data_IF_483167427309
#
_entry.id   IF_483167427309
#
_cell.length_a   1.000
_cell.length_b   1.000
_cell.length_c   1.000
_cell.angle_alpha   90.00
_cell.angle_beta   90.00
_cell.angle_gamma   90.00
#
_symmetry.space_group_name_H-M   'P 1'
#
loop_
_entity.id
_entity.type
_entity.pdbx_description
1 polymer ?
#
# COMPACT_ATOMS: atom_id res chain seq x y z
N UNK A 1 -77.96 39.14 -29.22
CA UNK A 1 -77.68 39.45 -30.75
C UNK A 1 -75.89 40.26 -30.65
N UNK A 2 -75.08 39.53 -30.38
CA UNK A 2 -74.57 38.41 -30.87
C UNK A 2 -73.08 37.92 -30.64
N UNK A 3 -72.37 36.33 -29.99
CA UNK A 3 -71.56 36.11 -29.58
C UNK A 3 -70.59 35.70 -30.60
N UNK A 4 -69.65 35.76 -31.12
CA UNK A 4 -68.34 35.61 -32.00
C UNK A 4 -67.29 34.31 -31.33
N UNK A 5 -67.95 33.31 -31.55
CA UNK A 5 -66.63 32.41 -31.64
C UNK A 5 -65.74 32.97 -32.41
N UNK A 6 -64.21 32.98 -31.56
CA UNK A 6 -63.40 32.90 -32.76
C UNK A 6 -62.59 31.80 -32.34
N UNK A 7 -63.13 30.47 -32.99
CA UNK A 7 -62.11 28.76 -32.64
C UNK A 7 -60.72 28.85 -34.00
N UNK A 8 -60.16 29.22 -33.08
CA UNK A 8 -58.75 29.14 -33.63
C UNK A 8 -57.62 28.05 -33.35
N UNK A 9 -56.63 27.10 -33.81
CA UNK A 9 -55.96 26.07 -32.92
C UNK A 9 -54.34 26.76 -32.90
N UNK A 10 -54.40 27.53 -31.74
CA UNK A 10 -52.97 28.48 -31.22
C UNK A 10 -52.08 27.91 -30.43
N UNK A 11 -52.66 26.47 -29.80
CA UNK A 11 -51.90 26.15 -28.67
C UNK A 11 -51.39 24.76 -28.41
N UNK A 12 -51.66 23.93 -29.73
CA UNK A 12 -51.51 22.49 -30.23
C UNK A 12 -50.07 22.45 -30.38
N UNK A 13 -49.34 23.48 -30.75
CA UNK A 13 -48.10 22.98 -31.33
C UNK A 13 -46.99 23.73 -30.40
N UNK A 14 -47.11 24.99 -29.43
CA UNK A 14 -46.36 24.85 -28.58
C UNK A 14 -45.98 23.86 -27.71
N UNK A 15 -47.52 22.85 -27.11
CA UNK A 15 -47.30 21.75 -26.34
C UNK A 15 -46.45 21.04 -26.86
N UNK A 16 -46.36 20.70 -28.26
CA UNK A 16 -45.67 19.42 -28.50
C UNK A 16 -44.34 20.20 -29.09
N UNK A 17 -43.45 21.45 -28.69
CA UNK A 17 -42.20 21.18 -29.07
C UNK A 17 -41.44 20.93 -27.56
N UNK A 18 -42.16 21.17 -26.04
CA UNK A 18 -41.28 20.51 -25.60
C UNK A 18 -41.19 19.21 -24.91
N UNK A 19 -41.54 18.33 -25.39
CA UNK A 19 -41.60 17.12 -25.95
C UNK A 19 -40.13 16.35 -26.36
N UNK A 20 -40.38 17.40 -28.06
CA UNK A 20 -39.62 17.18 -28.86
C UNK A 20 -38.10 17.47 -28.75
N UNK A 21 -37.84 18.69 -27.93
CA UNK A 21 -36.77 19.00 -27.07
C UNK A 21 -36.08 18.18 -26.49
N UNK A 22 -36.99 17.45 -25.40
CA UNK A 22 -36.71 16.63 -24.16
C UNK A 22 -35.99 15.51 -24.49
N UNK A 23 -36.50 14.65 -25.91
CA UNK A 23 -36.22 13.67 -26.77
C UNK A 23 -34.64 14.04 -27.23
N UNK A 24 -34.62 15.09 -28.25
CA UNK A 24 -33.41 15.68 -29.08
C UNK A 24 -32.30 15.62 -28.16
N UNK A 25 -32.62 16.03 -26.90
CA UNK A 25 -31.59 16.28 -25.47
C UNK A 25 -31.13 14.86 -25.06
N UNK A 26 -31.96 13.74 -25.10
CA UNK A 26 -31.47 12.34 -25.09
C UNK A 26 -31.27 11.73 -25.72
N UNK A 27 -31.25 12.11 -26.92
CA UNK A 27 -30.52 11.52 -28.24
C UNK A 27 -29.46 12.03 -28.68
N UNK A 28 -28.78 13.40 -28.67
CA UNK A 28 -28.33 13.98 -29.44
C UNK A 28 -27.21 14.50 -28.71
N UNK A 29 -27.41 14.93 -27.30
CA UNK A 29 -26.46 15.06 -25.95
C UNK A 29 -27.04 14.14 -24.89
N UNK A 30 -26.35 12.74 -25.61
CA UNK A 30 -26.02 11.98 -24.12
C UNK A 30 -25.37 12.60 -22.90
N UNK A 31 -25.92 12.89 -21.81
CA UNK A 31 -25.14 13.03 -20.58
C UNK A 31 -24.04 12.22 -20.56
N UNK A 32 -22.79 12.61 -20.58
CA UNK A 32 -21.35 12.47 -20.80
C UNK A 32 -21.65 11.29 -19.41
N UNK A 33 -21.40 9.91 -19.71
CA UNK A 33 -20.81 8.90 -18.79
C UNK A 33 -20.02 9.84 -17.49
N UNK A 34 -20.35 10.01 -16.61
CA UNK A 34 -19.81 10.74 -15.37
C UNK A 34 -18.23 9.62 -15.33
N UNK A 35 -17.37 9.93 -15.37
CA UNK A 35 -16.30 8.72 -14.84
C UNK A 35 -16.77 8.03 -13.71
N UNK A 36 -17.02 6.84 -13.58
CA UNK A 36 -17.00 6.43 -12.08
C UNK A 36 -15.77 6.72 -11.71
N UNK A 37 -15.50 7.21 -10.58
CA UNK A 37 -14.50 7.41 -10.01
C UNK A 37 -14.78 6.56 -8.95
N UNK A 38 -14.38 4.92 -9.58
CA UNK A 38 -14.22 3.90 -8.72
C UNK A 38 -13.43 3.83 -7.41
N UNK A 39 -13.49 4.62 -6.60
CA UNK A 39 -12.40 4.83 -5.74
C UNK A 39 -11.86 3.47 -5.21
N UNK A 40 -10.95 2.83 -5.47
CA UNK A 40 -10.53 1.33 -5.17
C UNK A 40 -10.81 1.63 -3.95
N UNK A 41 -11.67 0.71 -2.94
CA UNK A 41 -11.95 1.09 -1.66
C UNK A 41 -10.89 0.11 -1.13
N UNK A 42 -9.34 0.36 -0.91
CA UNK A 42 -8.41 -0.28 -0.18
C UNK A 42 -8.45 0.02 1.13
N UNK A 43 -8.67 -1.57 1.94
CA UNK A 43 -8.74 -1.28 3.53
C UNK A 43 -7.30 -0.46 3.90
N UNK A 44 -7.82 0.15 5.39
CA UNK A 44 -5.71 0.50 5.73
C UNK A 44 -5.41 0.14 6.07
N UNK A 45 -3.99 -0.14 6.36
CA UNK A 45 -3.24 -0.81 6.50
C UNK A 45 -2.69 -0.81 8.29
N UNK A 46 -2.78 -1.72 9.11
CA UNK A 46 -2.57 -1.76 10.38
C UNK A 46 -1.41 -2.20 10.88
N UNK A 47 -0.90 -1.59 11.82
CA UNK A 47 0.07 -2.03 12.52
C UNK A 47 0.12 -1.63 14.06
N UNK A 48 0.52 -2.98 14.85
CA UNK A 48 0.50 -3.25 16.55
C UNK A 48 2.49 -3.46 17.13
N UNK A 49 2.27 -2.89 18.35
CA UNK A 49 2.84 -3.26 18.77
C UNK A 49 3.72 -4.63 19.01
N UNK A 50 5.33 -4.53 18.88
CA UNK A 50 5.73 -5.94 18.84
C UNK A 50 5.92 -7.01 18.08
N UNK A 51 5.60 -5.62 16.73
CA UNK A 51 5.84 -6.49 15.30
C UNK A 51 7.28 -6.91 14.98
N UNK A 52 7.55 -7.88 14.27
CA UNK A 52 8.75 -7.89 13.76
C UNK A 52 9.06 -7.49 12.25
N UNK A 53 10.48 -6.89 11.83
CA UNK A 53 10.91 -6.23 11.18
C UNK A 53 10.46 -6.48 9.81
N UNK A 54 9.97 -7.81 9.41
CA UNK A 54 9.13 -8.16 8.34
C UNK A 54 8.12 -7.51 7.93
N UNK A 55 7.02 -7.57 9.08
CA UNK A 55 5.73 -7.30 9.24
C UNK A 55 5.81 -5.59 9.51
N UNK A 56 6.66 -4.78 10.10
CA UNK A 56 6.95 -3.26 9.44
C UNK A 56 7.41 -3.29 7.95
N UNK A 57 8.65 -3.71 7.12
CA UNK A 57 8.28 -3.70 5.69
C UNK A 57 7.36 -3.82 4.73
N UNK A 58 6.67 -5.07 5.36
CA UNK A 58 5.11 -5.13 4.51
C UNK A 58 4.39 -4.10 4.97
N UNK A 59 3.85 -3.24 6.43
CA UNK A 59 3.56 -2.45 6.27
C UNK A 59 3.64 -1.09 5.89
N UNK A 60 5.07 -0.39 5.83
CA UNK A 60 5.43 0.29 4.96
C UNK A 60 5.20 0.27 3.93
N UNK A 61 5.50 -0.85 2.55
CA UNK A 61 4.60 -0.88 1.54
C UNK A 61 3.39 -1.18 1.19
N UNK A 62 2.70 -1.60 2.12
CA UNK A 62 1.37 -1.11 1.81
C UNK A 62 0.73 0.30 2.45
N UNK A 63 1.18 0.85 3.23
CA UNK A 63 1.39 2.44 3.47
C UNK A 63 1.28 2.79 2.15
N UNK A 64 2.66 2.87 1.72
CA UNK A 64 2.97 3.55 0.06
C UNK A 64 2.02 3.26 -1.01
N UNK A 65 1.08 2.23 -1.05
CA UNK A 65 -0.07 1.80 -1.97
C UNK A 65 -1.24 2.04 -1.37
N UNK A 66 -1.56 3.00 -0.02
CA UNK A 66 -2.69 3.11 0.23
C UNK A 66 -2.49 4.25 0.09
N UNK A 67 -1.44 5.05 0.60
CA UNK A 67 -1.36 6.50 0.63
C UNK A 67 -1.64 7.37 -1.46
N UNK A 68 -0.78 6.68 -2.12
CA UNK A 68 -0.97 6.56 -3.62
C UNK A 68 -2.95 6.20 -4.26
N UNK A 69 -2.94 4.84 -3.53
CA UNK A 69 -4.19 4.76 -4.04
C UNK A 69 -5.64 5.69 -3.59
N UNK A 70 -5.17 5.79 -2.28
CA UNK A 70 -6.56 6.81 -1.62
C UNK A 70 -6.04 8.19 -1.79
N UNK A 71 -5.42 8.54 -2.74
CA UNK A 71 -5.06 9.93 -3.04
C UNK A 71 -4.79 11.22 -1.63
N UNK A 72 -4.79 10.14 -0.57
CA UNK A 72 -3.93 11.40 0.97
C UNK A 72 -3.70 12.14 0.90
N UNK A 73 -4.54 13.65 1.23
CA UNK A 73 -3.59 15.26 1.04
C UNK A 73 -2.66 15.46 2.04
N UNK A 74 -1.28 15.89 1.68
CA UNK A 74 -0.13 15.71 2.98
C UNK A 74 -0.85 16.88 4.37
N UNK A 75 -2.34 17.40 4.43
CA UNK A 75 -2.53 17.81 5.50
C UNK A 75 -2.93 16.88 7.12
N UNK A 76 -3.59 15.64 6.23
CA UNK A 76 -4.41 14.76 6.73
C UNK A 76 -3.95 13.37 6.87
N UNK A 77 -2.57 13.51 6.07
CA UNK A 77 -1.72 12.59 6.15
C UNK A 77 -0.98 11.38 7.68
N UNK A 78 -0.36 12.35 8.06
CA UNK A 78 -0.22 12.09 9.31
C UNK A 78 -0.87 11.62 10.84
N UNK A 79 -2.44 12.38 10.57
CA UNK A 79 -3.45 11.47 11.24
C UNK A 79 -3.82 10.30 10.61
N UNK A 80 -4.28 9.94 9.13
CA UNK A 80 -4.32 8.77 8.49
C UNK A 80 -3.47 7.74 9.07
N UNK A 81 -2.44 8.40 8.92
CA UNK A 81 -1.00 7.29 9.24
C UNK A 81 -1.30 6.41 11.05
N UNK A 82 -1.55 7.77 12.08
CA UNK A 82 -1.96 7.45 12.96
C UNK A 82 -3.27 6.65 13.35
N UNK A 83 -4.25 6.56 12.23
CA UNK A 83 -5.07 5.73 12.55
C UNK A 83 -4.89 4.00 11.88
N UNK A 84 -3.73 4.35 11.12
CA UNK A 84 -3.44 3.08 11.02
C UNK A 84 -2.75 2.43 11.90
N UNK A 85 -2.49 2.41 12.93
CA UNK A 85 -1.45 1.97 14.22
C UNK A 85 -3.17 1.43 14.84
N UNK A 86 -2.47 0.26 15.86
CA UNK A 86 -3.55 -0.23 16.68
C UNK A 86 -4.17 0.51 18.50
N UNK A 87 -4.68 0.32 19.00
CA UNK A 87 -5.34 1.36 19.91
C UNK A 87 -4.12 1.41 21.09
N UNK A 88 -3.17 0.18 21.24
CA UNK A 88 -2.05 0.10 22.24
C UNK A 88 -1.19 0.73 21.43
N UNK A 89 -0.61 0.79 20.53
CA UNK A 89 0.29 1.39 20.07
C UNK A 89 -0.14 2.95 19.75
N UNK A 90 -1.15 3.56 19.12
CA UNK A 90 -1.53 4.84 19.52
C UNK A 90 -1.56 5.55 20.72
N UNK A 91 -1.74 4.88 21.83
CA UNK A 91 -1.52 5.09 23.37
C UNK A 91 -0.18 5.59 23.68
N UNK A 92 0.90 4.67 23.44
CA UNK A 92 2.06 4.58 23.19
C UNK A 92 2.89 6.20 22.67
N UNK A 93 1.97 6.12 21.31
CA UNK A 93 2.75 7.27 20.43
C UNK A 93 2.45 8.26 21.22
N UNK A 94 0.97 8.55 21.99
CA UNK A 94 0.50 9.81 22.34
C UNK A 94 1.52 10.01 23.58
N UNK A 95 1.96 8.99 24.96
CA UNK A 95 2.55 9.23 25.90
C UNK A 95 3.89 9.72 25.21
N UNK A 96 5.04 9.15 24.00
CA UNK A 96 6.07 9.54 23.97
C UNK A 96 6.43 11.07 22.96
N UNK A 97 5.25 11.64 22.92
CA UNK A 97 5.25 13.03 22.06
C UNK A 97 4.86 13.84 22.79
N UNK A 98 4.52 13.33 23.89
CA UNK A 98 4.19 14.68 24.66
C UNK A 98 3.48 15.81 24.82
N UNK A 99 2.42 15.72 23.41
CA UNK A 99 0.97 16.45 23.39
C UNK A 99 1.62 17.68 21.77
N UNK A 100 2.94 17.27 21.73
CA UNK A 100 3.13 17.82 20.08
C UNK A 100 2.75 17.27 19.01
N UNK A 101 1.64 17.76 18.76
CA UNK A 101 0.39 17.08 17.76
C UNK A 101 0.61 17.23 16.02
N UNK A 102 1.41 18.42 16.03
CA UNK A 102 1.95 18.75 14.33
C UNK A 102 3.41 17.69 13.82
N UNK A 103 3.42 17.02 13.78
CA UNK A 103 4.18 15.89 13.39
C UNK A 103 4.40 15.36 12.04
N UNK A 104 5.08 15.76 11.02
CA UNK A 104 5.56 15.45 9.83
C UNK A 104 5.24 14.04 9.88
N UNK A 105 4.36 13.75 8.28
CA UNK A 105 4.51 12.08 8.00
C UNK A 105 5.87 10.96 8.69
N UNK A 106 7.05 11.69 8.40
CA UNK A 106 8.83 11.15 8.07
C UNK A 106 8.74 10.93 9.97
N UNK A 107 8.30 11.81 10.56
CA UNK A 107 9.25 11.42 12.19
C UNK A 107 8.20 10.92 12.86
N UNK A 108 6.79 10.85 12.35
CA UNK A 108 5.52 9.87 12.89
C UNK A 108 5.84 8.32 12.44
N UNK A 109 6.63 8.23 11.02
CA UNK A 109 7.33 6.73 11.01
C UNK A 109 8.81 6.19 11.81
N UNK A 110 9.18 7.45 12.27
CA UNK A 110 10.39 6.93 12.97
C UNK A 110 9.91 6.51 13.98
N UNK A 111 8.70 7.21 14.97
CA UNK A 111 8.45 6.67 16.39
C UNK A 111 7.78 5.63 16.13
N UNK A 112 6.55 5.44 15.30
CA UNK A 112 5.90 4.32 14.90
C UNK A 112 6.97 2.85 14.99
N UNK A 113 7.89 2.94 14.13
CA UNK A 113 9.46 2.35 14.33
C UNK A 113 9.40 1.84 15.56
N UNK A 114 10.06 2.97 15.86
CA UNK A 114 10.85 2.90 17.65
C UNK A 114 9.75 2.12 18.35
N UNK A 115 8.61 2.37 18.42
CA UNK A 115 7.61 1.93 19.46
C UNK A 115 7.09 0.34 19.02
N UNK A 116 7.03 0.25 18.10
CA UNK A 116 6.03 -0.97 17.48
C UNK A 116 6.89 -2.18 17.06
N UNK A 117 8.32 -1.59 16.40
CA UNK A 117 9.46 -2.95 16.22
C UNK A 117 9.99 -3.24 16.98
N UNK A 118 9.99 -4.33 17.08
CA UNK A 118 10.92 -5.28 17.95
C UNK A 118 12.19 -5.65 17.27
N UNK A 119 13.46 -4.67 17.89
CA UNK A 119 15.03 -4.76 17.05
C UNK A 119 15.13 -6.36 17.53
N UNK A 120 15.16 -7.24 15.92
CA UNK A 120 15.96 -8.28 15.95
C UNK A 120 17.00 -8.12 15.52
N UNK A 121 18.42 -9.17 16.20
CA UNK A 121 19.59 -8.84 15.59
C UNK A 121 19.66 -9.35 13.49
N UNK A 122 20.52 -8.77 13.48
CA UNK A 122 21.11 -9.06 11.96
C UNK A 122 21.42 -10.89 11.75
N UNK A 123 22.24 -11.41 13.00
CA UNK A 123 21.92 -12.43 12.66
C UNK A 123 21.23 -13.59 13.25
N UNK A 124 20.11 -13.09 13.93
CA UNK A 124 18.44 -13.66 13.98
C UNK A 124 17.93 -13.76 12.73
N UNK A 125 17.94 -12.89 11.67
CA UNK A 125 17.50 -12.84 10.47
C UNK A 125 18.14 -13.83 9.54
N UNK A 126 19.35 -14.27 9.48
CA UNK A 126 20.05 -15.14 8.83
C UNK A 126 19.85 -16.65 9.14
N UNK A 127 19.81 -16.91 10.28
CA UNK A 127 19.08 -18.19 11.19
C UNK A 127 17.87 -18.36 10.52
N UNK A 128 16.68 -17.17 10.63
CA UNK A 128 15.67 -17.66 9.64
C UNK A 128 15.60 -17.73 8.17
N UNK A 129 16.21 -16.88 7.59
CA UNK A 129 16.98 -17.23 6.42
C UNK A 129 17.44 -18.82 6.13
N UNK A 130 18.24 -19.42 6.47
CA UNK A 130 18.90 -20.51 6.32
C UNK A 130 17.43 -21.42 6.98
N UNK A 131 16.87 -21.51 7.82
CA UNK A 131 15.62 -22.44 8.25
C UNK A 131 14.59 -22.49 7.15
N UNK A 132 14.65 -21.41 6.32
CA UNK A 132 13.16 -20.96 5.31
C UNK A 132 14.04 -22.15 4.00
N UNK A 133 15.50 -21.84 3.62
CA UNK A 133 16.18 -22.93 3.02
C UNK A 133 15.83 -24.32 3.53
N UNK A 134 16.24 -24.43 4.39
CA UNK A 134 16.05 -26.05 4.76
C UNK A 134 14.31 -26.68 5.01
N UNK A 135 13.53 -26.32 4.57
CA UNK A 135 11.97 -25.92 4.26
C UNK A 135 11.65 -26.29 2.89
N UNK A 136 11.71 -28.01 2.66
CA UNK A 136 11.79 -28.34 1.54
C UNK A 136 10.08 -28.58 0.96
N UNK A 137 8.98 -28.07 2.12
CA UNK A 137 7.77 -28.50 1.79
C UNK A 137 6.38 -27.37 1.12
N UNK A 138 7.12 -25.77 0.91
CA UNK A 138 6.09 -25.14 0.26
C UNK A 138 6.05 -25.09 -0.95
N UNK A 139 5.34 -24.53 -1.89
CA UNK A 139 5.50 -24.25 -3.13
C UNK A 139 6.82 -23.37 -3.34
N UNK A 140 6.91 -23.58 -4.90
CA UNK A 140 8.57 -22.73 -5.50
C UNK A 140 8.12 -21.73 -5.26
N UNK A 141 6.81 -21.07 -5.59
CA UNK A 141 6.56 -19.65 -5.14
C UNK A 141 6.57 -18.88 -4.11
N UNK A 142 5.78 -19.61 -3.21
CA UNK A 142 5.34 -18.97 -1.97
C UNK A 142 7.13 -19.14 -1.35
N UNK A 143 7.90 -20.39 -1.46
CA UNK A 143 9.62 -20.63 -0.99
C UNK A 143 9.92 -19.02 -1.34
N UNK A 144 10.24 -19.29 -2.90
CA UNK A 144 10.82 -17.87 -3.33
C UNK A 144 10.61 -16.57 -3.19
N UNK A 145 9.31 -16.23 -2.70
CA UNK A 145 8.66 -14.45 -2.27
C UNK A 145 9.03 -14.54 -1.09
N UNK A 146 9.06 -15.99 0.26
CA UNK A 146 9.17 -15.66 1.47
C UNK A 146 11.14 -15.68 1.81
N UNK A 147 11.93 -16.31 0.84
CA UNK A 147 13.42 -16.18 0.70
C UNK A 147 13.61 -14.74 0.37
N UNK A 148 13.27 -14.37 -0.97
CA UNK A 148 13.46 -12.91 -1.19
C UNK A 148 13.33 -11.83 0.01
N UNK A 149 11.81 -12.29 0.63
CA UNK A 149 11.34 -10.92 1.45
C UNK A 149 12.45 -11.21 2.85
N UNK A 150 12.83 -12.43 3.52
CA UNK A 150 13.40 -12.68 4.52
C UNK A 150 15.18 -12.16 4.08
N UNK A 151 15.40 -12.66 2.82
CA UNK A 151 17.30 -11.70 2.69
C UNK A 151 17.22 -10.75 2.47
N UNK A 152 16.04 -9.52 2.27
CA UNK A 152 15.94 -8.51 2.33
C UNK A 152 16.24 -7.70 3.65
N UNK A 153 15.80 -8.87 4.68
CA UNK A 153 16.18 -8.27 6.28
C UNK A 153 17.55 -8.33 6.70
N UNK A 154 18.54 -9.18 5.95
CA UNK A 154 19.52 -9.64 6.54
C UNK A 154 20.94 -9.00 6.28
N UNK A 155 20.25 -7.97 5.83
CA UNK A 155 21.41 -6.55 5.65
C UNK A 155 23.00 -7.37 4.87
N UNK A 156 22.99 -7.94 3.55
CA UNK A 156 23.87 -8.64 3.23
C UNK A 156 24.53 -7.42 2.23
N UNK A 157 25.02 -6.32 3.11
CA UNK A 157 26.07 -4.98 2.45
C UNK A 157 27.39 -4.97 3.22
N UNK A 158 28.22 -5.15 2.43
CA UNK A 158 30.07 -4.70 2.91
C UNK A 158 29.82 -3.22 2.37
N UNK A 159 30.70 -2.35 3.27
CA UNK A 159 30.94 -1.36 2.79
C UNK A 159 32.60 -1.54 2.66
N UNK A 160 32.96 -1.07 1.48
CA UNK A 160 34.80 -0.95 1.60
C UNK A 160 34.86 0.14 1.92
N UNK A 161 36.24 -0.01 2.84
CA UNK A 161 37.12 0.79 3.38
C UNK A 161 38.52 0.74 2.73
N UNK A 162 38.21 1.30 1.42
CA UNK A 162 38.90 1.38 0.29
C UNK A 162 38.92 3.61 0.54
N UNK A 163 40.59 4.05 0.68
CA UNK A 163 40.72 5.32 0.74
C UNK A 163 40.50 6.13 -0.54
N UNK A 164 39.41 5.66 -1.37
CA UNK A 164 39.00 6.76 -2.25
C UNK A 164 37.64 6.30 -2.91
N UNK A 165 36.92 5.56 -2.09
CA UNK A 165 35.65 5.86 -2.49
C UNK A 165 34.58 5.05 -0.99
N UNK A 166 34.04 5.35 -0.45
CA UNK A 166 32.88 4.60 0.33
C UNK A 166 31.72 3.76 -0.47
N UNK A 167 32.25 3.00 -1.17
CA UNK A 167 31.57 1.93 -2.08
C UNK A 167 31.03 0.80 -0.81
N UNK A 168 29.47 0.96 -1.20
CA UNK A 168 28.57 -0.49 -1.28
C UNK A 168 28.33 -1.45 -1.14
N UNK A 169 28.67 -2.47 -1.30
CA UNK A 169 28.61 -3.58 -2.21
C UNK A 169 27.17 -4.74 -1.82
N UNK A 170 26.14 -4.73 -2.36
CA UNK A 170 25.25 -5.58 -1.76
C UNK A 170 25.68 -6.85 -2.53
N UNK A 171 25.46 -7.83 -1.98
CA UNK A 171 25.56 -9.47 -2.58
C UNK A 171 25.03 -10.32 -1.57
N UNK A 172 23.42 -9.67 -1.89
CA UNK A 172 22.18 -10.53 -0.96
C UNK A 172 21.94 -11.85 -2.56
N UNK A 173 22.25 -11.42 -3.71
CA UNK A 173 22.01 -12.93 -4.94
C UNK A 173 23.25 -13.95 -4.53
N UNK A 174 24.24 -13.02 -4.73
CA UNK A 174 25.16 -14.22 -4.24
C UNK A 174 24.89 -15.23 -3.38
N UNK A 175 24.70 -15.06 -2.11
CA UNK A 175 23.98 -15.64 -0.72
C UNK A 175 22.55 -16.54 -0.97
N UNK A 176 22.32 -15.81 -1.61
CA UNK A 176 20.65 -16.67 -2.65
C UNK A 176 21.37 -17.89 -3.30
N UNK A 177 22.07 -17.72 -4.39
CA UNK A 177 22.54 -18.51 -5.24
C UNK A 177 23.55 -19.61 -4.56
N UNK A 178 24.04 -19.42 -3.78
CA UNK A 178 24.68 -20.32 -2.65
C UNK A 178 24.05 -21.48 -2.27
N UNK A 179 23.25 -21.03 -1.01
CA UNK A 179 22.30 -21.39 -0.63
C UNK A 179 21.55 -22.06 -1.27
N UNK A 180 20.81 -21.73 -2.56
CA UNK A 180 20.20 -22.80 -3.73
C UNK A 180 21.32 -23.92 -4.01
N UNK A 181 22.03 -23.58 -4.16
CA UNK A 181 23.06 -24.38 -5.07
C UNK A 181 23.56 -25.83 -3.88
N UNK A 182 23.21 -25.67 -2.58
CA UNK A 182 23.71 -26.37 -1.20
C UNK A 182 22.31 -27.23 -1.39
N UNK A 183 21.44 -26.77 -1.40
CA UNK A 183 20.00 -27.21 -1.49
C UNK A 183 19.95 -28.36 -2.33
N UNK A 184 20.24 -28.14 -3.58
CA UNK A 184 19.95 -28.97 -4.85
C UNK A 184 21.35 -30.23 -4.68
N UNK A 185 22.49 -29.76 -4.01
CA UNK A 185 23.26 -30.54 -3.86
C UNK A 185 22.68 -31.93 -2.65
N UNK A 186 21.77 -31.11 -1.53
CA UNK A 186 21.29 -32.20 -0.23
C UNK A 186 20.18 -33.14 -0.94
N UNK A 187 19.61 -32.30 -1.74
CA UNK A 187 18.33 -32.99 -2.27
C UNK A 187 18.49 -34.32 -2.99
N UNK A 188 20.11 -34.71 -3.60
CA UNK A 188 20.69 -35.59 -4.11
C UNK A 188 21.19 -36.38 -3.20
N UNK A 189 21.19 -36.30 -2.13
CA UNK A 189 22.01 -37.24 -1.03
C UNK A 189 20.71 -37.93 -0.42
N UNK A 190 19.24 -37.76 -0.87
CA UNK A 190 18.21 -38.86 0.15
C UNK A 190 17.25 -39.09 -1.39
N UNK A 191 18.04 -39.41 -2.76
CA UNK A 191 17.75 -40.29 -3.82
C UNK A 191 18.49 -41.51 -3.82
#
# INVERSE_FOLDING_TARGET
>A
MTEIEMSGPGWTFATALAPALQIHRRTVHPPLAQPSTHKLKLDPPTISTGCDPDQWSAFTRQWKMYKTGMAITDNVLPTALFYCCDTNLRTDIMRDLQGDASMIETDLLKAIKRLAVKEESTLVQRIKLNRIFNQLLSNIRTFLASLIGQASLCQYKATCKDLISNHKLDYIDEIIKDNFSEIIADSRNYV
#
